data_IF_156291502797
#
_entry.id   IF_156291502797
#
_cell.length_a   1.000
_cell.length_b   1.000
_cell.length_c   1.000
_cell.angle_alpha   90.00
_cell.angle_beta   90.00
_cell.angle_gamma   90.00
#
_symmetry.space_group_name_H-M   'P 1'
#
loop_
_entity.id
_entity.type
_entity.pdbx_description
1 polymer ?
#
# COMPACT_ATOMS: atom_id res chain seq x y z
N UNK A 1 25.84 15.21 -2.28
CA UNK A 1 25.33 14.67 -3.68
C UNK A 1 24.59 13.21 -4.08
N UNK A 2 26.04 12.78 -4.04
CA UNK A 2 25.75 11.59 -5.01
C UNK A 2 24.82 10.74 -4.25
N UNK A 3 24.81 10.53 -2.88
CA UNK A 3 24.61 9.14 -1.90
C UNK A 3 22.92 9.07 -1.94
N UNK A 4 22.23 10.44 -2.27
CA UNK A 4 21.02 10.68 -2.18
C UNK A 4 20.19 9.83 -2.72
N UNK A 5 20.77 10.16 -4.30
CA UNK A 5 19.78 9.56 -5.39
C UNK A 5 20.04 8.13 -5.51
N UNK A 6 21.11 7.66 -5.23
CA UNK A 6 21.21 5.83 -4.95
C UNK A 6 19.93 5.10 -4.00
N UNK A 7 19.52 5.80 -2.77
CA UNK A 7 19.24 5.38 -1.84
C UNK A 7 17.39 5.84 -2.75
N UNK A 8 16.88 6.48 -3.33
CA UNK A 8 15.76 6.66 -4.22
C UNK A 8 15.56 6.32 -5.20
N UNK A 9 16.82 5.97 -5.94
CA UNK A 9 16.63 4.88 -6.96
C UNK A 9 16.31 3.45 -6.89
N UNK A 10 17.02 3.17 -5.78
CA UNK A 10 16.62 1.61 -5.20
C UNK A 10 15.49 1.47 -4.75
N UNK A 11 15.11 2.77 -3.78
CA UNK A 11 13.18 2.42 -3.89
C UNK A 11 12.50 2.83 -4.64
N UNK A 12 12.60 3.10 -5.81
CA UNK A 12 11.89 3.25 -7.00
C UNK A 12 12.14 2.21 -7.45
N UNK A 13 12.75 1.20 -7.62
CA UNK A 13 13.11 0.15 -8.22
C UNK A 13 12.25 -0.69 -7.59
N UNK A 14 12.73 -1.00 -6.57
CA UNK A 14 11.66 -1.64 -5.88
C UNK A 14 10.01 -1.86 -6.01
N UNK A 15 9.41 -0.53 -5.68
CA UNK A 15 8.18 -0.36 -5.83
C UNK A 15 7.93 -1.10 -7.49
N UNK A 16 8.48 -0.57 -7.88
CA UNK A 16 8.10 -1.04 -9.48
C UNK A 16 8.11 -2.88 -9.82
N UNK A 17 9.09 -3.37 -9.19
CA UNK A 17 9.26 -4.87 -8.87
C UNK A 17 8.17 -5.14 -7.94
N UNK A 18 7.81 -4.86 -7.19
CA UNK A 18 6.16 -4.55 -6.45
C UNK A 18 4.82 -4.90 -7.39
N UNK A 19 5.47 -3.63 -7.95
CA UNK A 19 4.31 -3.43 -9.40
C UNK A 19 4.19 -4.89 -10.02
N UNK A 20 5.17 -5.18 -10.49
CA UNK A 20 5.35 -6.46 -11.12
C UNK A 20 4.17 -7.79 -10.59
N UNK A 21 5.27 -8.02 -9.49
CA UNK A 21 4.90 -9.10 -8.09
C UNK A 21 3.25 -9.23 -8.13
N UNK A 22 2.67 -7.94 -7.91
CA UNK A 22 1.49 -8.24 -7.99
C UNK A 22 -0.13 -8.38 -9.32
N UNK A 23 0.75 -7.94 -10.35
CA UNK A 23 0.07 -8.62 -11.38
C UNK A 23 0.47 -9.81 -11.89
N UNK A 24 1.26 -10.41 -11.62
CA UNK A 24 2.20 -11.75 -11.59
C UNK A 24 1.57 -12.75 -10.60
N UNK A 25 1.00 -12.14 -9.41
CA UNK A 25 0.19 -12.98 -7.94
C UNK A 25 -1.34 -12.62 -8.68
N UNK A 26 -1.52 -12.17 -9.32
CA UNK A 26 -2.95 -11.52 -9.69
C UNK A 26 -3.43 -12.75 -10.65
N UNK A 27 -2.09 -13.11 -11.75
CA UNK A 27 -2.43 -14.20 -12.98
C UNK A 27 -2.48 -15.57 -12.22
N UNK A 28 -1.54 -16.06 -11.32
CA UNK A 28 -1.79 -17.10 -10.67
C UNK A 28 -2.48 -16.98 -9.83
N UNK A 29 -3.09 -15.97 -9.37
CA UNK A 29 -4.43 -15.88 -8.54
C UNK A 29 -5.53 -17.33 -8.48
N UNK A 30 -6.23 -17.10 -9.31
CA UNK A 30 -7.40 -18.33 -9.57
C UNK A 30 -6.69 -19.70 -10.00
N UNK A 31 -5.26 -20.00 -9.58
CA UNK A 31 -4.90 -21.64 -9.92
C UNK A 31 -4.49 -21.63 -8.54
N UNK A 32 -4.03 -20.63 -7.38
CA UNK A 32 -3.61 -21.16 -6.00
C UNK A 32 -5.06 -21.10 -5.50
N UNK A 33 -6.09 -19.85 -5.55
CA UNK A 33 -7.36 -20.37 -4.96
C UNK A 33 -8.15 -21.27 -5.29
N UNK A 34 -7.99 -22.00 -6.35
CA UNK A 34 -8.29 -23.57 -6.80
C UNK A 34 -7.80 -24.74 -6.35
N UNK A 35 -6.22 -24.32 -6.27
CA UNK A 35 -5.67 -26.02 -5.36
C UNK A 35 -6.27 -25.80 -3.73
N UNK A 36 -6.21 -24.52 -3.52
CA UNK A 36 -6.62 -23.94 -2.33
C UNK A 36 -8.41 -24.36 -1.76
N UNK A 37 -9.44 -24.75 -2.83
CA UNK A 37 -10.33 -24.92 -2.54
C UNK A 37 -10.40 -26.08 -2.56
N UNK A 38 -9.66 -26.75 -3.75
CA UNK A 38 -10.14 -28.11 -3.75
C UNK A 38 -9.87 -28.98 -2.68
N UNK A 39 -8.64 -28.49 -1.52
CA UNK A 39 -8.30 -28.76 0.14
C UNK A 39 -9.13 -28.95 0.79
N UNK A 40 -10.01 -27.39 0.71
CA UNK A 40 -10.52 -27.00 1.79
C UNK A 40 -12.00 -27.63 1.63
N UNK A 41 -12.79 -27.98 0.42
CA UNK A 41 -14.02 -28.93 -0.15
C UNK A 41 -14.00 -30.43 0.27
N UNK A 42 -12.62 -31.15 0.14
CA UNK A 42 -12.36 -32.34 0.73
C UNK A 42 -12.07 -32.26 2.47
N UNK A 43 -11.97 -30.81 2.98
CA UNK A 43 -12.12 -30.92 4.53
C UNK A 43 -13.16 -30.65 5.03
N UNK A 44 -13.97 -29.71 4.68
CA UNK A 44 -15.60 -29.22 5.04
C UNK A 44 -16.63 -28.70 4.24
N UNK A 45 -16.32 -29.04 2.99
CA UNK A 45 -17.59 -29.66 2.06
C UNK A 45 -18.30 -28.20 1.50
N UNK A 46 -17.65 -26.98 1.89
CA UNK A 46 -18.03 -26.08 1.66
C UNK A 46 -17.15 -25.15 0.43
N UNK A 47 -17.69 -24.52 -0.69
CA UNK A 47 -16.88 -24.00 -1.28
C UNK A 47 -16.54 -22.15 -0.94
N UNK A 48 -15.63 -22.00 -0.94
CA UNK A 48 -15.22 -20.50 -0.36
C UNK A 48 -14.35 -19.95 -1.68
N UNK A 49 -14.18 -20.80 -2.81
CA UNK A 49 -13.55 -19.55 -3.99
C UNK A 49 -14.24 -18.50 -4.20
N UNK A 50 -15.54 -18.38 -4.13
CA UNK A 50 -15.54 -17.12 -4.72
C UNK A 50 -15.91 -15.95 -4.14
N UNK A 51 -15.88 -15.71 -2.56
CA UNK A 51 -15.60 -14.81 -1.62
C UNK A 51 -13.88 -14.44 -1.35
N UNK A 52 -13.19 -15.40 -1.59
CA UNK A 52 -11.54 -15.48 -1.68
C UNK A 52 -11.03 -14.66 -2.70
N UNK A 53 -11.78 -14.74 -4.23
CA UNK A 53 -11.05 -14.31 -5.26
C UNK A 53 -11.39 -12.67 -5.67
N UNK A 54 -12.76 -12.17 -5.31
CA UNK A 54 -13.37 -11.33 -4.68
C UNK A 54 -12.33 -10.29 -4.44
N UNK A 55 -12.29 -10.50 -3.01
CA UNK A 55 -11.60 -9.77 -1.75
C UNK A 55 -9.91 -10.10 -2.39
N UNK A 56 -9.51 -11.13 -3.36
CA UNK A 56 -7.90 -10.83 -3.75
C UNK A 56 -8.38 -9.79 -4.40
N UNK A 57 -8.75 -9.93 -5.43
CA UNK A 57 -9.33 -8.91 -6.46
C UNK A 57 -9.35 -7.16 -6.36
N UNK A 58 -10.05 -7.11 -5.19
CA UNK A 58 -10.44 -5.74 -4.56
C UNK A 58 -9.05 -5.69 -3.63
N UNK A 59 -8.51 -6.20 -2.98
CA UNK A 59 -6.92 -5.94 -2.27
C UNK A 59 -5.96 -5.40 -3.47
N UNK A 60 -5.48 -6.46 -4.53
CA UNK A 60 -4.56 -5.91 -5.81
C UNK A 60 -5.48 -4.76 -6.29
N UNK A 61 -6.48 -4.36 -6.70
CA UNK A 61 -6.86 -3.13 -7.30
C UNK A 61 -6.39 -1.84 -6.26
N UNK A 62 -6.64 -1.90 -4.91
CA UNK A 62 -6.31 -1.12 -3.73
C UNK A 62 -4.85 -1.15 -3.87
N UNK A 63 -3.70 -2.37 -3.93
CA UNK A 63 -2.73 -2.05 -3.85
C UNK A 63 -1.49 -1.62 -5.08
N UNK A 64 -2.41 -1.69 -6.26
CA UNK A 64 -1.98 -1.25 -7.33
C UNK A 64 -1.99 0.65 -7.26
N UNK A 65 -3.12 1.33 -6.70
CA UNK A 65 -3.16 2.55 -6.38
C UNK A 65 -2.44 2.87 -5.46
N UNK A 66 -2.10 2.08 -4.29
CA UNK A 66 -1.18 2.59 -3.67
C UNK A 66 0.69 2.24 -4.13
N UNK A 67 1.02 1.31 -4.89
CA UNK A 67 2.00 1.40 -5.46
C UNK A 67 2.54 2.27 -6.75
N UNK A 68 1.19 3.11 -7.30
CA UNK A 68 1.46 4.18 -8.09
C UNK A 68 1.92 5.27 -7.46
N UNK A 69 0.58 5.68 -6.32
CA UNK A 69 1.15 6.77 -5.51
C UNK A 69 2.35 6.90 -4.96
N UNK A 70 2.84 5.96 -4.71
CA UNK A 70 4.13 6.01 -4.03
C UNK A 70 5.40 6.52 -5.03
N UNK A 71 5.44 5.28 -5.94
CA UNK A 71 6.26 5.76 -7.52
C UNK A 71 5.88 7.40 -7.56
N UNK A 72 4.54 8.31 -7.23
CA UNK A 72 4.67 9.42 -8.05
C UNK A 72 5.36 10.27 -7.05
N UNK A 73 5.33 9.92 -5.27
CA UNK A 73 5.81 10.43 -4.35
C UNK A 73 7.48 10.58 -4.27
N UNK A 74 7.86 8.94 -4.55
CA UNK A 74 9.31 9.17 -4.86
C UNK A 74 9.87 9.95 -6.09
N UNK A 75 9.42 10.22 -7.52
CA UNK A 75 9.65 10.66 -8.37
C UNK A 75 9.38 12.34 -8.07
N UNK A 76 8.73 13.15 -7.07
CA UNK A 76 8.51 14.17 -6.68
C UNK A 76 10.16 14.58 -5.90
N UNK A 77 10.42 13.69 -4.76
CA UNK A 77 11.85 13.24 -4.10
C UNK A 77 12.98 13.21 -4.98
N UNK A 78 12.88 12.84 -6.23
CA UNK A 78 14.36 12.77 -6.78
C UNK A 78 13.97 14.26 -7.73
N UNK A 79 12.98 14.69 -8.18
CA UNK A 79 13.46 15.99 -9.05
C UNK A 79 13.63 17.31 -7.19
N UNK A 80 14.39 16.79 -6.22
CA UNK A 80 13.89 17.80 -5.32
C UNK A 80 12.89 18.73 -5.00
N UNK A 81 11.99 18.20 -5.18
CA UNK A 81 10.48 18.68 -4.99
C UNK A 81 10.25 18.10 -3.80
N UNK A 82 10.67 17.64 -2.35
CA UNK A 82 10.42 17.21 -1.59
C UNK A 82 9.10 17.92 -0.20
N UNK A 83 9.31 19.08 -0.36
CA UNK A 83 8.11 19.99 0.55
C UNK A 83 7.66 20.85 -0.54
N UNK A 84 6.42 19.78 -0.86
CA UNK A 84 5.81 20.42 -1.55
C UNK A 84 4.41 19.77 -0.87
N UNK A 85 3.48 20.89 -1.08
CA UNK A 85 1.68 20.48 -0.49
C UNK A 85 0.72 18.93 -1.46
N UNK A 86 2.02 19.49 -2.56
CA UNK A 86 1.55 17.94 -3.35
C UNK A 86 1.40 16.34 -2.84
N UNK A 87 3.14 16.40 -2.37
CA UNK A 87 3.35 15.30 -1.54
C UNK A 87 2.37 15.11 -0.10
N UNK A 88 1.87 16.21 0.36
CA UNK A 88 1.31 16.07 1.61
C UNK A 88 -0.25 15.19 1.00
N UNK A 89 -0.88 15.70 0.16
CA UNK A 89 -2.22 15.36 -0.69
C UNK A 89 -2.06 13.46 -0.92
N UNK A 90 -0.46 13.23 -1.58
CA UNK A 90 -0.49 11.77 -1.56
C UNK A 90 0.05 10.75 -0.97
N UNK A 91 0.78 11.78 -0.10
CA UNK A 91 0.46 10.84 1.70
C UNK A 91 -1.06 10.33 2.07
N UNK A 92 -1.63 11.45 1.93
CA UNK A 92 -3.51 11.33 2.28
C UNK A 92 -3.97 10.07 1.55
N UNK A 93 -3.85 10.21 0.20
CA UNK A 93 -3.72 9.19 -0.38
C UNK A 93 -3.55 7.63 0.01
N UNK A 94 -2.44 7.56 0.02
CA UNK A 94 -1.69 6.23 0.37
C UNK A 94 -2.44 5.90 2.40
N UNK A 95 -2.39 7.08 2.62
CA UNK A 95 -2.95 6.48 4.80
C UNK A 95 -4.42 6.11 3.96
N UNK A 96 -5.62 6.46 2.99
CA UNK A 96 -6.86 6.36 2.92
C UNK A 96 -6.76 4.74 2.20
N UNK A 97 -5.80 4.21 1.46
CA UNK A 97 -5.67 2.76 1.14
C UNK A 97 -5.63 2.01 1.83
N UNK A 98 -4.32 2.52 2.63
CA UNK A 98 -4.57 1.43 4.02
C UNK A 98 -5.23 0.70 4.69
N UNK A 99 -6.07 2.21 4.57
CA UNK A 99 -7.50 1.57 5.71
C UNK A 99 -8.20 1.00 4.82
N UNK A 100 -8.26 1.58 4.07
CA UNK A 100 -9.08 0.87 2.72
C UNK A 100 -9.23 -1.01 2.88
N UNK A 101 -7.61 -1.46 2.74
CA UNK A 101 -7.12 -2.38 2.76
C UNK A 101 -7.52 -3.25 4.23
N UNK A 102 -7.22 -2.78 5.17
CA UNK A 102 -7.87 -2.94 6.51
C UNK A 102 -9.43 -3.67 6.69
N UNK A 103 -10.07 -2.51 6.16
CA UNK A 103 -11.13 -3.03 5.97
C UNK A 103 -11.67 -4.08 5.10
N UNK A 104 -11.18 -4.28 4.00
CA UNK A 104 -11.49 -5.19 3.02
C UNK A 104 -11.06 -6.72 3.77
N UNK A 105 -10.16 -6.35 4.68
CA UNK A 105 -9.58 -7.62 5.14
C UNK A 105 -9.90 -8.16 6.36
N UNK A 106 -11.05 -7.19 6.93
CA UNK A 106 -11.67 -7.80 7.79
C UNK A 106 -12.91 -8.00 7.49
N UNK A 107 -13.54 -8.22 6.19
CA UNK A 107 -14.35 -8.90 6.37
C UNK A 107 -13.63 -10.31 5.74
N UNK A 108 -12.81 -10.58 5.13
CA UNK A 108 -12.58 -12.04 5.07
C UNK A 108 -11.89 -12.90 6.54
N UNK A 109 -11.22 -11.69 7.42
CA UNK A 109 -10.87 -12.33 8.82
C UNK A 109 -11.75 -12.91 9.67
N UNK A 110 -12.90 -12.37 8.92
CA UNK A 110 -14.11 -13.40 9.90
C UNK A 110 -14.50 -14.94 9.22
N UNK A 111 -13.88 -15.15 7.78
CA UNK A 111 -13.34 -16.47 7.17
C UNK A 111 -12.27 -17.22 7.74
N UNK A 112 -11.19 -16.32 8.22
CA UNK A 112 -9.55 -17.03 8.23
C UNK A 112 -9.41 -16.55 9.36
N UNK A 113 -8.72 -17.05 10.63
CA UNK A 113 -8.40 -16.15 11.79
C UNK A 113 -6.82 -15.60 11.59
N UNK A 114 -6.45 -16.04 10.78
CA UNK A 114 -4.99 -15.44 10.40
C UNK A 114 -4.98 -14.29 9.34
N UNK A 115 -6.00 -13.69 9.01
CA UNK A 115 -6.53 -12.71 8.13
C UNK A 115 -6.17 -11.27 9.05
N UNK A 116 -6.15 -11.42 10.49
CA UNK A 116 -6.37 -10.94 11.56
C UNK A 116 -5.42 -9.78 11.92
N UNK A 117 -3.92 -10.45 11.43
CA UNK A 117 -2.79 -10.33 11.79
C UNK A 117 -2.23 -9.47 10.34
N UNK A 118 -3.12 -9.45 9.26
CA UNK A 118 -3.03 -8.91 7.92
C UNK A 118 -3.22 -7.00 8.61
N UNK A 119 -5.31 -7.67 9.36
CA UNK A 119 -5.65 -5.98 9.42
C UNK A 119 -4.41 -5.22 10.29
N UNK A 120 -4.74 -5.95 11.46
CA UNK A 120 -3.67 -5.82 12.33
C UNK A 120 -2.60 -4.70 11.80
N UNK A 121 -1.68 -5.24 11.14
CA UNK A 121 -0.49 -5.06 10.51
C UNK A 121 -0.95 -3.59 9.11
N UNK A 122 -1.75 -3.73 8.50
CA UNK A 122 -2.25 -2.67 7.92
C UNK A 122 -3.03 -1.46 8.27
N UNK A 123 -3.37 -1.47 9.25
CA UNK A 123 -4.15 -0.27 10.13
C UNK A 123 -2.77 0.22 10.75
N UNK A 124 -2.03 -0.23 11.48
CA UNK A 124 -0.86 0.31 11.95
C UNK A 124 0.30 0.88 11.39
N UNK A 125 0.70 0.53 9.66
CA UNK A 125 0.98 0.63 8.85
C UNK A 125 0.34 2.30 8.28
N UNK A 126 -1.33 1.86 8.12
CA UNK A 126 -1.97 3.52 8.28
C UNK A 126 -1.64 4.41 9.11
N UNK A 127 -1.63 4.20 10.70
CA UNK A 127 -1.90 4.94 11.64
C UNK A 127 0.09 6.17 11.68
N UNK A 128 0.88 4.83 10.84
CA UNK A 128 2.46 5.45 10.86
C UNK A 128 2.07 6.74 9.90
N UNK A 129 1.60 6.45 8.46
CA UNK A 129 1.24 7.20 7.51
C UNK A 129 0.69 8.86 7.65
N UNK A 130 -0.16 8.15 8.75
CA UNK A 130 -0.92 9.63 9.13
C UNK A 130 -0.01 10.12 10.74
N UNK A 131 0.66 9.57 10.93
CA UNK A 131 1.70 10.96 11.71
C UNK A 131 2.49 11.32 10.55
N UNK A 132 3.33 10.49 9.90
CA UNK A 132 4.64 10.84 8.68
C UNK A 132 3.47 12.29 7.86
N UNK A 133 2.40 12.29 6.96
CA UNK A 133 1.16 13.48 6.89
C UNK A 133 2.09 14.22 7.66
N UNK A 134 1.57 14.37 9.14
CA UNK A 134 1.33 15.74 9.57
C UNK A 134 2.30 15.98 10.20
N UNK A 135 3.20 14.97 9.96
CA UNK A 135 5.48 15.91 10.23
C UNK A 135 5.69 16.51 8.97
N UNK A 136 5.42 16.37 7.89
CA UNK A 136 5.64 16.57 6.57
C UNK A 136 4.47 18.20 6.42
N UNK A 137 3.82 18.22 6.88
CA UNK A 137 2.53 19.38 6.70
C UNK A 137 3.49 20.66 8.02
N UNK A 138 3.67 20.26 8.84
CA UNK A 138 4.24 21.09 9.61
C UNK A 138 6.00 21.80 9.25
N UNK A 139 6.96 20.95 8.88
CA UNK A 139 8.12 20.87 8.50
C UNK A 139 7.75 21.59 6.86
N UNK A 140 6.71 21.54 6.51
CA UNK A 140 6.62 22.99 5.37
C UNK A 140 6.39 24.41 5.54
N UNK A 141 5.45 24.12 6.42
CA UNK A 141 4.75 25.00 6.97
C UNK A 141 6.07 26.55 8.06
N UNK A 142 7.37 25.64 8.68
CA UNK A 142 7.95 25.71 8.90
C UNK A 142 9.68 26.34 8.16
N UNK A 143 9.57 25.44 6.54
CA UNK A 143 9.92 26.05 5.67
C UNK A 143 9.34 27.15 4.72
N UNK A 144 8.14 27.30 4.63
CA UNK A 144 7.80 28.94 3.99
C UNK A 144 8.05 29.71 5.01
N UNK A 145 7.91 29.67 6.27
CA UNK A 145 7.96 30.93 7.12
C UNK A 145 9.54 31.43 7.22
N UNK A 146 10.61 30.40 7.13
CA UNK A 146 12.01 30.67 6.92
C UNK A 146 12.03 31.59 5.85
N UNK A 147 11.60 31.17 4.37
CA UNK A 147 11.64 32.04 3.17
C UNK A 147 11.37 32.97 3.33
N UNK A 148 10.58 33.59 4.31
CA UNK A 148 10.16 35.06 4.07
C UNK A 148 10.46 35.57 5.34
N UNK A 149 11.68 35.04 6.09
CA UNK A 149 12.63 36.31 6.83
C UNK A 149 13.89 36.52 5.96
N UNK A 150 14.29 36.47 5.24
CA UNK A 150 15.53 36.81 4.19
C UNK A 150 15.11 37.94 3.57
#
# INVERSE_FOLDING_TARGET
MKKQNYSVMTTSILVKAVFVLIIVCCIFAPLIVRVYDNGIIALTGRSVYMPMIITLYLAAAVAIVLVTALDRLLSNIRHDKVFIPANVKILRLISYCCFAVSVIFIYFSFIRPFAWLVVIAAAFFGLILRVIKNVFEQAIILKEENDFTI
#
